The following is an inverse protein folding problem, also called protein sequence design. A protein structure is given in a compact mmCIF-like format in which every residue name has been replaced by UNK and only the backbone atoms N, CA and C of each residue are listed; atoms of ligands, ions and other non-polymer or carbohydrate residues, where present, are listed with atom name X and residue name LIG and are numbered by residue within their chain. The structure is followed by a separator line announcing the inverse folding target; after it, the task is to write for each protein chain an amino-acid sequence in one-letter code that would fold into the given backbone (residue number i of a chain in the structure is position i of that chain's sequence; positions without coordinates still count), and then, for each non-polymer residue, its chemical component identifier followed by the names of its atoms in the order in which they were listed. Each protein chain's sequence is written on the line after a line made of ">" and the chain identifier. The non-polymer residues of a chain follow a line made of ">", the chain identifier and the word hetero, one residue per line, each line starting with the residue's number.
data_IF_446375712991
#
_entry.id   IF_446375712991
#
_cell.length_a   1.000
_cell.length_b   1.000
_cell.length_c   1.000
_cell.angle_alpha   90.00
_cell.angle_beta   90.00
_cell.angle_gamma   90.00
#
_symmetry.space_group_name_H-M   'P 1'
#
loop_
_entity.id
_entity.type
_entity.pdbx_description
1 polymer ?
#
# COMPACT_ATOMS: atom_id res chain seq x y z
N UNK A 1 -0.44 7.97 -4.66
CA UNK A 1 -1.38 7.92 -3.08
C UNK A 1 -2.43 6.55 -3.47
N UNK A 2 -1.41 5.15 -3.18
CA UNK A 2 -1.71 3.85 -3.12
C UNK A 2 -3.60 4.07 -2.44
N UNK A 3 -4.83 3.94 -3.12
CA UNK A 3 -5.95 3.54 -2.04
C UNK A 3 -6.06 1.99 -2.80
N UNK A 4 -6.00 1.56 -1.26
CA UNK A 4 -6.39 0.05 -1.44
C UNK A 4 -7.91 0.11 -1.14
N UNK A 5 -8.78 0.01 -2.04
CA UNK A 5 -10.67 -0.07 -1.83
C UNK A 5 -10.53 -1.16 -2.02
N UNK A 6 -11.25 -2.01 -0.93
CA UNK A 6 -11.96 -3.42 -1.16
C UNK A 6 -13.39 -2.80 -1.79
N UNK A 7 -13.50 -3.15 -3.19
CA UNK A 7 -14.53 -3.13 -4.21
C UNK A 7 -15.93 -3.69 -3.22
N UNK A 8 -17.16 -3.80 -2.96
CA UNK A 8 -18.44 -4.72 -3.00
C UNK A 8 -18.66 -4.63 -4.23
N UNK A 9 -18.91 -5.83 -4.50
CA UNK A 9 -19.44 -6.65 -6.03
C UNK A 9 -21.04 -6.14 -6.44
N UNK A 10 -21.04 -6.24 -7.67
CA UNK A 10 -22.24 -5.98 -8.67
C UNK A 10 -22.90 -6.85 -8.06
N UNK A 11 -24.28 -6.03 -7.98
CA UNK A 11 -25.38 -6.79 -7.43
C UNK A 11 -26.27 -7.61 -8.78
N UNK A 12 -26.46 -8.80 -8.57
CA UNK A 12 -27.16 -9.56 -9.46
C UNK A 12 -28.33 -10.16 -8.21
N UNK A 13 -29.26 -10.40 -8.60
CA UNK A 13 -30.72 -11.08 -7.24
C UNK A 13 -31.44 -12.24 -8.11
N UNK A 14 -31.10 -13.88 -7.40
CA UNK A 14 -32.39 -14.02 -7.22
C UNK A 14 -32.91 -14.74 -6.06
N UNK A 15 -34.18 -14.74 -5.54
CA UNK A 15 -34.97 -15.12 -4.75
C UNK A 15 -34.83 -16.40 -4.01
N UNK A 16 -35.08 -16.36 -2.47
CA UNK A 16 -35.58 -16.45 -1.49
C UNK A 16 -36.07 -17.94 -0.92
N UNK A 17 -34.60 -18.21 0.13
CA UNK A 17 -35.53 -19.30 1.20
C UNK A 17 -34.36 -19.78 2.09
N UNK A 18 -34.00 -19.04 3.19
CA UNK A 18 -32.75 -19.86 4.46
C UNK A 18 -32.62 -18.98 5.32
N UNK A 19 -33.40 -19.18 6.61
CA UNK A 19 -32.97 -18.38 7.80
C UNK A 19 -31.90 -18.91 8.27
N UNK A 20 -30.81 -18.49 8.39
CA UNK A 20 -29.52 -18.85 9.19
C UNK A 20 -28.90 -17.65 9.71
N UNK A 21 -29.03 -17.58 11.15
CA UNK A 21 -27.98 -16.25 11.80
C UNK A 21 -26.69 -16.00 11.33
N UNK A 22 -26.89 -15.08 10.62
CA UNK A 22 -24.56 -14.32 10.90
C UNK A 22 -25.08 -12.66 11.06
N UNK A 23 -24.52 -12.66 12.48
CA UNK A 23 -24.88 -11.52 12.57
C UNK A 23 -23.45 -10.68 12.19
N UNK A 24 -23.29 -10.38 10.95
CA UNK A 24 -22.41 -9.73 10.37
C UNK A 24 -22.78 -8.09 11.31
N UNK A 25 -21.82 -8.21 12.32
CA UNK A 25 -21.13 -6.66 12.99
C UNK A 25 -20.71 -6.17 11.85
N UNK A 26 -21.34 -5.15 11.32
CA UNK A 26 -20.60 -4.17 9.98
C UNK A 26 -20.54 -2.63 11.45
N UNK A 27 -19.73 -3.06 12.14
CA UNK A 27 -19.19 -1.57 12.87
C UNK A 27 -19.60 -0.19 11.57
N UNK A 28 -20.57 0.04 12.43
CA UNK A 28 -20.88 1.66 11.35
C UNK A 28 -20.24 2.55 12.24
N UNK A 29 -19.00 2.91 11.82
CA UNK A 29 -17.67 3.68 12.46
C UNK A 29 -18.67 5.21 12.23
N UNK A 30 -18.73 5.78 13.45
CA UNK A 30 -18.86 6.64 13.57
C UNK A 30 -18.36 8.01 12.72
N UNK A 31 -18.69 8.81 11.95
CA UNK A 31 -18.15 10.02 10.82
C UNK A 31 -16.67 10.78 11.54
N UNK A 32 -17.31 11.01 12.84
CA UNK A 32 -16.28 11.84 13.73
C UNK A 32 -15.16 11.06 14.34
N UNK A 33 -14.87 9.81 14.29
CA UNK A 33 -13.47 9.43 14.66
C UNK A 33 -12.73 8.73 12.95
N UNK A 34 -13.67 8.77 12.07
CA UNK A 34 -12.78 8.68 10.62
C UNK A 34 -12.42 10.01 10.34
N UNK A 35 -12.66 11.26 10.43
CA UNK A 35 -12.27 12.63 10.40
C UNK A 35 -11.09 12.92 11.52
N UNK A 36 -11.23 12.17 12.64
CA UNK A 36 -10.32 12.55 13.41
C UNK A 36 -9.00 12.12 12.75
N UNK A 37 -9.00 10.67 12.77
CA UNK A 37 -7.71 9.58 12.14
C UNK A 37 -7.37 10.36 11.05
N UNK A 38 -8.34 10.82 10.20
CA UNK A 38 -7.68 11.73 8.86
C UNK A 38 -6.95 12.77 8.91
N UNK A 39 -7.33 13.79 9.54
CA UNK A 39 -6.69 14.63 10.43
C UNK A 39 -5.36 14.40 10.76
N UNK A 40 -5.42 13.64 12.11
CA UNK A 40 -3.87 13.08 12.67
C UNK A 40 -3.17 12.68 11.73
N UNK A 41 -3.46 12.07 10.60
CA UNK A 41 -2.57 11.62 9.57
C UNK A 41 -2.09 13.17 8.94
N UNK A 42 -2.86 13.96 8.54
CA UNK A 42 -2.94 14.97 7.64
C UNK A 42 -1.75 15.64 8.23
N UNK A 43 -1.67 16.11 9.59
CA UNK A 43 -1.02 17.21 10.50
C UNK A 43 0.32 16.01 10.66
N UNK A 44 0.62 14.72 10.33
CA UNK A 44 1.77 13.91 10.87
C UNK A 44 2.43 14.26 8.93
N UNK A 45 1.82 14.03 8.44
CA UNK A 45 2.39 14.27 6.69
C UNK A 45 3.08 15.68 6.50
N UNK A 46 2.51 16.71 7.48
CA UNK A 46 3.19 18.26 7.08
C UNK A 46 4.12 18.13 7.74
N UNK A 47 4.50 17.22 8.92
CA UNK A 47 5.64 17.46 9.51
C UNK A 47 6.73 16.53 9.22
N UNK A 48 6.33 15.68 8.32
CA UNK A 48 7.66 14.68 7.67
C UNK A 48 8.66 15.40 6.84
N UNK A 49 10.14 15.51 7.22
CA UNK A 49 11.15 16.01 6.53
C UNK A 49 11.34 15.18 5.59
N UNK A 50 12.28 15.96 4.52
CA UNK A 50 12.68 15.14 3.61
C UNK A 50 13.43 13.26 3.73
N UNK A 51 14.32 13.66 4.51
CA UNK A 51 15.21 12.53 5.24
C UNK A 51 14.38 11.61 5.50
N UNK A 52 13.53 11.70 6.33
CA UNK A 52 12.74 10.86 7.46
C UNK A 52 11.57 10.22 6.08
N UNK A 53 11.05 10.94 5.47
CA UNK A 53 10.22 10.10 3.59
C UNK A 53 11.45 9.14 3.47
N UNK A 54 12.69 9.35 3.00
CA UNK A 54 13.64 8.39 2.26
C UNK A 54 13.77 7.22 3.08
N UNK A 55 13.88 7.74 4.81
CA UNK A 55 14.15 6.75 5.53
C UNK A 55 13.05 5.71 6.27
N UNK A 56 11.64 5.89 5.77
CA UNK A 56 10.46 5.36 6.49
C UNK A 56 9.18 5.17 5.29
N UNK A 57 9.31 6.24 4.79
CA UNK A 57 8.53 5.50 3.54
C UNK A 57 8.32 5.29 1.90
N UNK A 58 9.30 5.41 1.66
CA UNK A 58 9.49 5.25 0.15
C UNK A 58 11.42 4.18 0.55
N UNK A 59 11.41 3.36 -0.92
CA UNK A 59 12.43 2.92 -0.96
C UNK A 59 13.31 3.56 -2.39
N UNK A 60 14.37 3.87 -3.09
CA UNK A 60 14.76 4.40 -3.85
C UNK A 60 16.52 4.17 -3.61
N UNK A 61 17.09 3.72 -4.79
CA UNK A 61 18.15 3.98 -5.21
C UNK A 61 18.96 3.12 -6.08
N UNK A 62 19.99 1.75 -6.09
CA UNK A 62 19.96 1.15 -7.15
C UNK A 62 19.61 -0.29 -6.64
N UNK A 63 19.50 -1.06 -7.75
CA UNK A 63 18.96 -2.57 -7.65
C UNK A 63 19.93 -3.29 -5.67
N UNK A 64 20.38 -2.91 -5.92
CA UNK A 64 21.21 -3.47 -4.50
C UNK A 64 20.70 -2.76 -3.44
N UNK A 65 20.78 -1.48 -3.36
CA UNK A 65 20.11 -0.60 -2.05
C UNK A 65 18.53 -1.29 -1.67
N UNK A 66 17.97 -1.10 -3.22
CA UNK A 66 16.65 -1.71 -2.95
C UNK A 66 16.28 -3.07 -2.52
N UNK A 67 16.92 -3.95 -2.73
CA UNK A 67 17.14 -5.67 -2.39
C UNK A 67 17.44 -5.82 -1.15
N UNK A 68 18.50 -4.80 -0.68
CA UNK A 68 19.07 -4.52 1.27
C UNK A 68 17.48 -3.88 1.95
N UNK A 69 17.08 -2.83 1.26
CA UNK A 69 16.42 -2.68 2.08
C UNK A 69 14.90 -3.27 2.19
N UNK A 70 13.81 -3.85 1.12
CA UNK A 70 13.36 -4.76 0.76
C UNK A 70 13.26 -5.95 2.23
N UNK A 71 14.74 -6.77 1.96
CA UNK A 71 15.09 -7.73 3.00
C UNK A 71 15.25 -7.09 4.27
N UNK A 72 15.52 -6.32 4.74
CA UNK A 72 15.16 -5.87 6.00
C UNK A 72 13.63 -5.60 6.89
N UNK A 73 13.22 -5.01 5.61
CA UNK A 73 11.50 -4.72 6.03
C UNK A 73 11.00 -6.17 5.81
N UNK A 74 11.50 -6.92 5.18
CA UNK A 74 10.71 -8.51 5.22
C UNK A 74 10.94 -9.58 6.60
N UNK A 75 12.18 -9.17 7.02
CA UNK A 75 12.96 -9.56 8.29
C UNK A 75 12.35 -9.19 9.12
N UNK A 76 12.35 -7.88 9.23
CA UNK A 76 11.86 -7.21 10.87
C UNK A 76 10.40 -7.18 10.67
N UNK A 77 9.64 -7.54 9.60
CA UNK A 77 7.75 -7.66 10.06
C UNK A 77 7.58 -8.90 9.58
N UNK A 78 8.43 -9.56 9.09
CA UNK A 78 7.61 -11.15 8.93
C UNK A 78 6.76 -11.15 7.56
N UNK A 79 7.73 -10.42 6.39
CA UNK A 79 6.41 -10.20 5.53
C UNK A 79 6.28 -11.38 4.39
N UNK A 80 5.12 -11.73 3.81
CA UNK A 80 5.14 -13.05 2.50
C UNK A 80 5.63 -12.30 1.71
N UNK A 81 5.50 -10.92 0.99
CA UNK A 81 5.22 -10.39 -0.19
C UNK A 81 5.38 -8.86 0.14
N UNK A 82 5.46 -8.00 -0.98
CA UNK A 82 5.43 -6.60 -1.17
C UNK A 82 3.97 -6.27 -2.40
N UNK A 83 3.73 -4.82 -2.08
CA UNK A 83 3.14 -4.58 -2.76
C UNK A 83 3.46 -2.89 -3.14
N UNK A 84 3.69 -2.88 -4.57
CA UNK A 84 4.75 -1.45 -4.48
C UNK A 84 3.95 -0.40 -5.32
N UNK A 85 3.99 1.08 -5.34
CA UNK A 85 3.55 2.04 -5.90
C UNK A 85 4.62 2.59 -6.69
N UNK A 86 4.77 2.28 -7.84
CA UNK A 86 6.23 3.00 -8.63
C UNK A 86 6.49 4.69 -8.84
N UNK A 87 5.47 5.09 -8.75
CA UNK A 87 4.88 6.67 -8.91
C UNK A 87 4.41 7.01 -8.15
N UNK A 88 4.43 7.55 -6.94
CA UNK A 88 3.33 7.86 -5.68
C UNK A 88 3.25 9.32 -5.75
N UNK A 89 2.08 9.98 -6.48
CA UNK A 89 1.72 11.03 -6.99
C UNK A 89 1.90 11.72 -8.44
N UNK A 90 2.52 10.76 -9.07
CA UNK A 90 2.39 10.83 -10.54
C UNK A 90 3.20 11.70 -11.16
N UNK A 91 4.16 12.11 -10.85
CA UNK A 91 4.77 13.40 -10.91
C UNK A 91 6.21 12.76 -12.14
N UNK A 92 6.86 11.32 -11.51
CA UNK A 92 7.77 10.86 -12.32
C UNK A 92 7.42 11.01 -13.93
N UNK A 93 8.27 10.81 -15.08
CA UNK A 93 8.15 10.66 -16.22
C UNK A 93 8.16 9.41 -16.49
N UNK A 94 6.89 9.28 -17.80
CA UNK A 94 6.10 7.42 -17.99
C UNK A 94 8.18 6.64 -18.36
N UNK A 95 8.89 7.71 -19.13
CA UNK A 95 10.01 7.03 -19.12
C UNK A 95 10.90 6.20 -18.00
N UNK A 96 10.98 7.43 -16.84
CA UNK A 96 11.63 6.86 -15.87
C UNK A 96 10.80 5.26 -14.84
N UNK A 97 9.35 5.77 -14.58
CA UNK A 97 8.75 4.45 -13.96
C UNK A 97 8.75 2.91 -15.13
N UNK A 98 8.71 3.22 -16.14
CA UNK A 98 9.53 2.13 -17.02
C UNK A 98 10.74 1.17 -16.79
N UNK A 99 11.68 2.36 -16.85
CA UNK A 99 13.02 2.11 -16.51
C UNK A 99 13.20 1.54 -15.02
N UNK A 100 12.54 2.11 -13.62
CA UNK A 100 12.37 1.36 -12.63
C UNK A 100 11.70 0.32 -12.62
N UNK A 101 10.52 -0.03 -13.42
CA UNK A 101 10.26 -1.64 -13.71
C UNK A 101 11.04 -2.76 -14.13
N UNK A 102 11.37 -2.26 -15.06
CA UNK A 102 12.50 -3.22 -15.64
C UNK A 102 13.67 -3.31 -14.57
N UNK A 103 14.01 -2.79 -14.01
CA UNK A 103 15.35 -3.06 -12.87
C UNK A 103 14.98 -3.77 -11.63
N UNK A 104 13.42 -3.54 -11.31
CA UNK A 104 13.15 -3.97 -10.17
C UNK A 104 12.49 -5.49 -11.13
N UNK A 105 12.23 -6.37 -11.73
CA UNK A 105 11.59 -7.23 -12.30
C UNK A 105 13.27 -8.00 -12.80
N UNK A 106 13.90 -7.47 -13.17
CA UNK A 106 15.36 -8.21 -13.95
C UNK A 106 16.27 -8.33 -12.59
N UNK A 107 16.26 -7.39 -11.31
CA UNK A 107 17.44 -7.33 -10.78
C UNK A 107 17.22 -7.50 -9.74
N UNK A 108 16.04 -7.07 -9.02
CA UNK A 108 15.72 -6.76 -7.78
C UNK A 108 14.80 -8.40 -7.00
N UNK A 109 13.81 -8.46 -8.28
CA UNK A 109 12.62 -9.99 -7.80
C UNK A 109 13.84 -11.05 -7.97
N UNK A 110 15.05 -11.21 -8.94
CA UNK A 110 15.21 -12.58 -8.21
C UNK A 110 15.76 -12.96 -6.95
N UNK A 111 16.14 -11.62 -6.31
CA UNK A 111 16.85 -11.93 -4.85
C UNK A 111 15.85 -12.19 -3.99
N UNK A 112 14.83 -12.37 -4.26
CA UNK A 112 13.34 -12.69 -3.35
C UNK A 112 12.46 -13.98 -4.29
N UNK A 113 13.03 -14.99 -4.92
CA UNK A 113 12.89 -16.58 -5.40
C UNK A 113 12.69 -17.40 -3.98
#
# INVERSE_FOLDING_TARGET
>A
MAYCSTSPAVQEAPRKRRSKNHSSSSTLQTGTAYWERRQQRIARLEKLTYEEILDTKVIVGSPERVIDRLTQFKDMLGLTGFTAELNPGGLLPPAAVHRSLKLLVAEVMPAFK
#
